data_IF_888034406965
#
_entry.id   IF_888034406965
#
_cell.length_a   1.000
_cell.length_b   1.000
_cell.length_c   1.000
_cell.angle_alpha   90.00
_cell.angle_beta   90.00
_cell.angle_gamma   90.00
#
_symmetry.space_group_name_H-M   'P 1'
#
loop_
_entity.id
_entity.type
_entity.pdbx_description
1 polymer ?
#
# COMPACT_ATOMS: atom_id res chain seq x y z
N UNK A 1 14.11 4.30 20.09
CA UNK A 1 13.19 6.11 20.03
C UNK A 1 12.68 6.50 21.21
N UNK A 2 11.58 5.97 22.11
CA UNK A 2 11.06 6.29 23.16
C UNK A 2 12.39 6.53 24.27
N UNK A 3 13.58 5.90 24.03
CA UNK A 3 14.61 5.58 24.96
C UNK A 3 15.50 7.00 24.57
N UNK A 4 15.48 7.46 23.55
CA UNK A 4 15.83 8.84 23.30
C UNK A 4 15.37 10.13 23.27
N UNK A 5 13.69 10.21 24.09
CA UNK A 5 13.07 11.21 24.06
C UNK A 5 12.12 11.63 23.08
N UNK A 6 11.77 10.37 22.21
CA UNK A 6 10.66 10.91 21.25
C UNK A 6 9.52 10.78 21.72
N UNK A 7 8.36 11.59 21.50
CA UNK A 7 7.29 11.50 22.52
C UNK A 7 6.39 10.45 21.26
N UNK A 8 4.96 10.16 22.04
CA UNK A 8 4.74 8.60 21.55
C UNK A 8 3.89 9.45 20.16
N UNK A 9 3.50 10.75 19.59
CA UNK A 9 2.84 11.16 18.50
C UNK A 9 3.62 10.94 17.46
N UNK A 10 5.27 10.99 18.05
CA UNK A 10 6.62 11.22 17.03
C UNK A 10 6.77 9.93 16.35
N UNK A 11 6.66 8.45 16.82
CA UNK A 11 6.75 7.42 17.01
C UNK A 11 5.40 7.01 15.65
N UNK A 12 4.07 7.27 16.51
CA UNK A 12 3.03 6.99 15.84
C UNK A 12 3.09 7.38 14.12
N UNK A 13 3.35 8.83 13.90
CA UNK A 13 3.39 9.39 12.98
C UNK A 13 4.15 8.96 11.96
N UNK A 14 5.59 8.46 12.29
CA UNK A 14 6.67 7.85 11.62
C UNK A 14 6.13 6.61 11.15
N UNK A 15 5.30 5.32 11.96
CA UNK A 15 4.97 4.25 11.90
C UNK A 15 3.75 4.53 10.62
N UNK A 16 2.96 5.31 10.97
CA UNK A 16 1.99 5.33 10.13
C UNK A 16 2.28 6.17 8.81
N UNK A 17 2.74 6.43 8.20
CA UNK A 17 3.85 7.12 7.07
C UNK A 17 4.47 6.15 6.46
N UNK A 18 5.03 5.25 7.05
CA UNK A 18 6.14 4.23 6.47
C UNK A 18 5.32 2.96 6.59
N UNK A 19 4.31 3.22 6.88
CA UNK A 19 3.08 1.65 6.58
C UNK A 19 1.86 2.53 5.47
N UNK A 20 1.81 3.55 5.45
CA UNK A 20 1.40 4.30 3.99
C UNK A 20 2.13 4.18 2.72
N UNK A 21 3.43 4.11 3.13
CA UNK A 21 4.57 4.14 2.04
C UNK A 21 4.90 2.30 1.74
N UNK A 22 4.65 2.11 2.43
CA UNK A 22 4.76 0.38 2.10
C UNK A 22 3.07 0.45 1.53
N UNK A 23 2.18 0.48 1.61
CA UNK A 23 0.88 0.89 0.76
C UNK A 23 1.06 0.92 -0.06
N UNK A 24 1.68 1.89 -0.95
CA UNK A 24 1.88 2.86 -1.74
C UNK A 24 2.85 2.27 -2.62
N UNK A 25 3.89 1.18 -2.01
CA UNK A 25 4.75 0.26 -2.92
C UNK A 25 4.06 -1.34 -3.46
N UNK A 26 2.94 -1.70 -2.82
CA UNK A 26 2.07 -2.41 -3.14
C UNK A 26 1.21 -2.48 -3.89
N UNK A 27 0.58 -0.78 -3.96
CA UNK A 27 -0.25 -0.62 -4.93
C UNK A 27 0.29 -0.61 -6.06
N UNK A 28 1.57 0.13 -6.26
CA UNK A 28 2.71 0.53 -7.68
C UNK A 28 2.42 -0.89 -7.93
N UNK A 29 2.52 -2.11 -7.27
CA UNK A 29 3.07 -2.93 -7.99
C UNK A 29 1.90 -3.97 -8.36
N UNK A 30 0.89 -3.74 -7.96
CA UNK A 30 -0.41 -4.47 -7.88
C UNK A 30 -1.07 -3.61 -9.48
N UNK A 31 -1.03 -2.67 -9.41
CA UNK A 31 -1.26 -1.60 -10.80
C UNK A 31 -0.07 -2.24 -12.05
N UNK A 32 0.81 -2.31 -11.73
CA UNK A 32 1.72 -3.05 -12.87
C UNK A 32 1.61 -4.60 -13.33
N UNK A 33 1.03 -5.67 -11.94
CA UNK A 33 0.42 -6.76 -12.11
C UNK A 33 -1.09 -6.73 -13.09
N UNK A 34 -1.87 -5.90 -12.70
CA UNK A 34 -3.01 -5.70 -12.97
C UNK A 34 -2.65 -4.93 -15.00
N UNK A 35 -1.70 -4.39 -15.25
CA UNK A 35 -1.80 -3.92 -16.26
C UNK A 35 -1.20 -5.20 -17.25
N UNK A 36 -0.37 -5.95 -16.44
CA UNK A 36 0.40 -7.38 -17.21
C UNK A 36 -0.90 -8.12 -17.25
N UNK A 37 -1.92 -8.78 -16.29
CA UNK A 37 -2.95 -9.63 -16.63
C UNK A 37 -4.20 -9.02 -17.28
N UNK A 38 -4.50 -7.40 -17.99
CA UNK A 38 -5.38 -7.32 -18.49
C UNK A 38 -4.74 -7.07 -20.42
N UNK A 39 -3.68 -7.07 -20.33
CA UNK A 39 -3.05 -7.85 -21.30
C UNK A 39 -2.79 -8.76 -21.60
N UNK A 40 -2.78 -9.44 -20.76
CA UNK A 40 -2.45 -11.34 -21.03
C UNK A 40 -4.35 -11.34 -21.98
N UNK A 41 -4.93 -11.15 -20.57
CA UNK A 41 -6.47 -11.52 -21.27
C UNK A 41 -6.45 -10.73 -22.76
N UNK A 42 -6.39 -9.61 -22.59
CA UNK A 42 -6.93 -9.43 -23.99
C UNK A 42 -6.13 -10.30 -25.14
N UNK A 43 -5.07 -10.35 -25.13
CA UNK A 43 -4.44 -11.41 -26.32
C UNK A 43 -5.06 -12.57 -26.19
N UNK A 44 -5.47 -13.28 -25.23
CA UNK A 44 -6.10 -14.71 -25.32
C UNK A 44 -7.46 -14.31 -26.28
N UNK A 45 -7.98 -13.12 -25.39
CA UNK A 45 -9.65 -12.95 -25.70
C UNK A 45 -9.36 -13.31 -27.10
N UNK A 46 -8.31 -11.91 -27.97
CA UNK A 46 -8.33 -11.74 -29.64
C UNK A 46 -7.81 -13.15 -30.05
N UNK A 47 -7.04 -13.96 -29.16
CA UNK A 47 -7.07 -15.41 -30.55
C UNK A 47 -8.03 -16.41 -30.21
N UNK A 48 -9.02 -16.29 -29.39
CA UNK A 48 -10.25 -17.06 -29.43
C UNK A 48 -11.08 -17.02 -29.72
N UNK A 49 -11.75 -15.32 -29.54
CA UNK A 49 -13.39 -14.88 -30.07
C UNK A 49 -12.88 -13.74 -31.37
N UNK A 50 -12.19 -13.74 -31.86
CA UNK A 50 -11.52 -12.99 -33.16
C UNK A 50 -12.18 -11.63 -33.15
N UNK A 51 -12.41 -10.90 -32.10
CA UNK A 51 -13.02 -9.98 -32.21
C UNK A 51 -12.36 -8.85 -31.04
N UNK A 52 -12.30 -7.64 -31.15
CA UNK A 52 -11.67 -6.44 -30.23
C UNK A 52 -12.70 -5.78 -29.41
N UNK A 53 -13.68 -6.88 -29.02
CA UNK A 53 -14.60 -6.52 -27.73
C UNK A 53 -14.24 -5.85 -26.30
N UNK A 54 -13.03 -6.80 -25.61
CA UNK A 54 -11.91 -6.28 -24.43
C UNK A 54 -10.92 -5.04 -24.52
N UNK A 55 -11.16 -4.04 -25.28
CA UNK A 55 -10.10 -3.19 -24.94
C UNK A 55 -9.80 -2.81 -23.08
N UNK A 56 -8.42 -3.01 -22.97
CA UNK A 56 -8.28 -2.43 -21.74
C UNK A 56 -7.98 -1.03 -21.66
N UNK A 57 -9.42 -0.14 -21.19
CA UNK A 57 -8.63 1.25 -20.81
C UNK A 57 -8.36 1.73 -19.77
N UNK A 58 -7.50 2.01 -19.89
CA UNK A 58 -6.40 2.76 -18.74
C UNK A 58 -6.53 4.38 -18.76
N UNK A 59 -7.62 4.55 -17.23
CA UNK A 59 -7.81 6.26 -16.99
C UNK A 59 -6.52 6.60 -16.33
N UNK A 60 -5.55 6.91 -16.41
CA UNK A 60 -5.19 8.17 -14.88
C UNK A 60 -5.52 8.32 -14.12
N UNK A 61 -6.84 9.07 -13.76
CA UNK A 61 -7.22 8.98 -12.70
C UNK A 61 -7.44 7.64 -11.77
N UNK A 62 -8.05 6.54 -12.49
CA UNK A 62 -8.00 5.03 -12.08
C UNK A 62 -6.72 4.95 -11.56
N UNK A 63 -5.44 5.08 -12.58
CA UNK A 63 -4.14 4.91 -12.01
C UNK A 63 -3.85 5.24 -10.42
N UNK A 64 -3.99 6.90 -10.49
CA UNK A 64 -3.68 7.78 -8.88
C UNK A 64 -4.95 7.35 -7.92
N UNK A 65 -5.83 6.80 -8.69
CA UNK A 65 -7.35 6.64 -8.08
C UNK A 65 -6.87 4.93 -7.18
N UNK A 66 -5.98 4.49 -7.64
CA UNK A 66 -5.58 3.22 -6.91
C UNK A 66 -4.18 3.19 -6.00
N UNK A 67 -3.57 4.47 -6.32
CA UNK A 67 -2.66 4.89 -5.56
C UNK A 67 -2.67 5.36 -4.54
N UNK A 68 -3.49 6.30 -4.31
CA UNK A 68 -4.12 7.20 -3.12
C UNK A 68 -4.61 6.02 -2.37
N UNK A 69 -5.47 5.11 -2.76
CA UNK A 69 -6.30 4.27 -1.74
C UNK A 69 -5.68 3.10 -0.98
N UNK A 70 -4.42 2.81 -1.93
CA UNK A 70 -3.57 2.26 -1.69
C UNK A 70 -2.21 2.41 -0.26
N UNK A 71 -2.52 3.55 -0.41
CA UNK A 71 -1.83 4.20 0.73
C UNK A 71 -2.91 4.23 1.63
N UNK A 72 -4.02 4.90 1.67
CA UNK A 72 -4.84 4.94 2.41
C UNK A 72 -4.86 3.92 3.39
N UNK A 73 -5.23 2.79 2.69
CA UNK A 73 -5.22 1.34 3.04
C UNK A 73 -4.15 1.02 4.20
N UNK A 74 -2.83 1.10 3.28
CA UNK A 74 -1.45 1.10 4.40
C UNK A 74 -1.58 1.89 5.41
N UNK A 75 -1.72 3.03 5.59
CA UNK A 75 -2.15 4.05 6.48
C UNK A 75 -3.02 3.65 7.71
N UNK A 76 -4.45 3.24 7.03
CA UNK A 76 -5.52 2.83 7.83
C UNK A 76 -4.69 1.32 8.99
N UNK A 77 -4.58 0.72 7.91
CA UNK A 77 -3.85 -0.55 8.64
C UNK A 77 -2.60 -0.66 9.65
N UNK A 78 -1.89 0.72 9.01
CA UNK A 78 -0.43 0.71 9.76
C UNK A 78 -1.10 1.33 11.63
N UNK A 79 -2.24 2.11 11.54
CA UNK A 79 -2.37 2.72 12.80
C UNK A 79 -2.14 2.03 13.98
N UNK A 80 -3.16 0.57 13.79
CA UNK A 80 -3.09 0.14 14.77
C UNK A 80 -1.74 -0.79 15.30
N UNK A 81 -0.32 -1.46 14.92
CA UNK A 81 0.36 -1.03 15.14
C UNK A 81 1.19 -0.27 15.58
N UNK A 82 1.59 1.21 15.39
CA UNK A 82 1.50 2.16 15.04
C UNK A 82 1.49 2.43 16.72
N UNK A 83 0.12 2.46 17.26
CA UNK A 83 -0.13 2.77 18.30
C UNK A 83 0.09 2.03 19.63
N UNK A 84 0.27 0.66 19.06
CA UNK A 84 0.70 -0.85 20.25
C UNK A 84 2.46 0.06 20.40
N UNK A 85 3.10 0.41 19.06
CA UNK A 85 4.64 0.30 19.37
C UNK A 85 4.93 1.63 19.99
N UNK A 86 3.80 2.86 19.70
CA UNK A 86 4.24 3.99 20.50
C UNK A 86 3.61 3.94 21.88
N UNK A 87 2.95 3.12 22.77
CA UNK A 87 2.30 2.61 23.81
C UNK A 87 3.48 1.66 24.69
N UNK A 88 4.59 1.38 23.94
CA UNK A 88 5.25 0.45 24.86
C UNK A 88 6.05 1.16 25.93
N UNK A 89 6.44 0.76 26.94
CA UNK A 89 7.01 1.43 27.88
C UNK A 89 8.86 1.03 27.47
N UNK A 90 9.61 2.18 27.85
CA UNK A 90 11.22 1.89 27.29
C UNK A 90 12.10 0.80 28.23
N UNK A 91 11.58 0.48 28.97
CA UNK A 91 12.17 -0.08 30.19
C UNK A 91 11.84 -1.47 29.91
N UNK A 92 10.64 -2.21 29.31
CA UNK A 92 10.26 -3.33 28.79
C UNK A 92 10.71 -3.85 27.53
N UNK A 93 11.17 -2.79 26.49
CA UNK A 93 11.71 -2.62 25.37
C UNK A 93 13.72 -3.00 25.56
N UNK A 94 14.03 -2.63 26.50
CA UNK A 94 15.24 -2.76 26.83
C UNK A 94 15.68 -3.97 27.64
N UNK A 95 14.55 -4.81 28.25
CA UNK A 95 14.74 -5.90 29.16
C UNK A 95 14.80 -7.50 28.31
N UNK A 96 14.94 -7.09 26.82
CA UNK A 96 14.64 -8.24 25.79
C UNK A 96 15.59 -7.62 25.03
#
# INVERSE_FOLDING_TARGET
MKSIGAQNKDILLIFVIESGLLGAIGGLIGVVLGFGLSFSVEVIAKNLLGTNLIGAYFSYSLFFGALIFSFLIGALFGVMPARQAASLQPVDALRK
#
